data_IF_285565553914
#
_entry.id   IF_285565553914
#
_cell.length_a   1.000
_cell.length_b   1.000
_cell.length_c   1.000
_cell.angle_alpha   90.00
_cell.angle_beta   90.00
_cell.angle_gamma   90.00
#
_symmetry.space_group_name_H-M   'P 1'
#
loop_
_entity.id
_entity.type
_entity.pdbx_description
1 polymer ?
#
# COMPACT_ATOMS: atom_id res chain seq x y z
N UNK A 1 29.32 9.51 -17.55
CA UNK A 1 28.78 8.76 -17.15
C UNK A 1 26.98 8.28 -17.19
N UNK A 2 26.73 7.39 -17.76
CA UNK A 2 25.16 7.13 -17.98
C UNK A 2 24.61 6.29 -17.31
N UNK A 3 23.23 6.74 -16.89
CA UNK A 3 22.66 5.52 -16.42
C UNK A 3 21.26 5.44 -16.58
N UNK A 4 20.74 4.17 -16.83
CA UNK A 4 19.45 3.53 -17.31
C UNK A 4 18.76 2.90 -16.29
N UNK A 5 17.18 4.34 -16.23
CA UNK A 5 16.46 4.34 -15.21
C UNK A 5 15.28 3.66 -15.84
N UNK A 6 15.22 2.34 -14.99
CA UNK A 6 14.16 1.37 -15.54
C UNK A 6 12.46 1.40 -14.71
N UNK A 7 12.65 2.11 -13.97
CA UNK A 7 11.76 1.95 -12.54
C UNK A 7 10.09 2.74 -13.80
N UNK A 8 9.42 2.13 -12.97
CA UNK A 8 8.12 2.63 -13.46
C UNK A 8 8.19 4.61 -13.16
N UNK A 9 7.30 5.19 -14.15
CA UNK A 9 7.62 6.51 -14.48
C UNK A 9 7.32 7.11 -13.11
N UNK A 10 6.74 6.69 -12.60
CA UNK A 10 6.08 7.67 -10.92
C UNK A 10 7.23 7.43 -9.82
N UNK A 11 7.87 6.32 -10.07
CA UNK A 11 9.28 5.90 -9.02
C UNK A 11 10.54 6.63 -9.64
N UNK A 12 10.68 6.84 -11.33
CA UNK A 12 11.79 7.00 -11.74
C UNK A 12 12.01 8.67 -11.48
N UNK A 13 10.89 9.72 -11.64
CA UNK A 13 10.96 10.84 -11.51
C UNK A 13 12.15 11.37 -10.33
N UNK A 14 12.19 10.82 -8.63
CA UNK A 14 12.76 11.28 -7.88
C UNK A 14 14.34 10.64 -8.31
N UNK A 15 14.88 9.55 -8.44
CA UNK A 15 15.85 9.33 -8.53
C UNK A 15 16.51 9.56 -9.84
N UNK A 16 16.31 9.94 -10.81
CA UNK A 16 16.68 10.89 -11.91
C UNK A 16 16.62 12.29 -11.82
N UNK A 17 16.10 12.80 -10.90
CA UNK A 17 16.44 14.60 -10.76
C UNK A 17 17.70 14.24 -9.86
N UNK A 18 17.39 13.05 -9.17
CA UNK A 18 18.58 13.22 -7.93
C UNK A 18 20.24 12.88 -8.56
N UNK A 19 19.98 11.82 -9.64
CA UNK A 19 21.48 11.68 -10.44
C UNK A 19 21.78 12.92 -11.25
N UNK A 20 20.71 13.61 -12.00
CA UNK A 20 21.14 14.61 -12.79
C UNK A 20 21.59 15.60 -12.20
N UNK A 21 20.65 16.35 -10.84
CA UNK A 21 21.55 17.00 -10.22
C UNK A 21 22.90 16.56 -9.34
N UNK A 22 23.55 15.27 -9.59
CA UNK A 22 25.01 15.04 -9.88
C UNK A 22 25.80 14.90 -10.60
N UNK A 23 25.58 15.40 -12.05
CA UNK A 23 26.09 15.48 -13.44
C UNK A 23 25.96 14.12 -13.58
N UNK A 24 25.23 12.98 -13.83
CA UNK A 24 25.07 11.93 -14.14
C UNK A 24 23.50 12.43 -15.42
N UNK A 25 24.14 11.52 -16.48
CA UNK A 25 22.91 11.63 -17.78
C UNK A 25 22.16 10.71 -17.39
N UNK A 26 20.93 10.67 -17.49
CA UNK A 26 19.92 9.75 -17.36
C UNK A 26 19.09 9.24 -18.40
N UNK A 27 18.65 7.75 -18.69
CA UNK A 27 17.89 7.88 -19.87
C UNK A 27 16.94 7.31 -19.00
N UNK A 28 15.68 7.76 -19.09
CA UNK A 28 14.41 6.82 -18.08
C UNK A 28 13.97 6.05 -19.56
N UNK A 29 14.09 4.82 -19.40
CA UNK A 29 13.51 3.90 -19.74
C UNK A 29 12.78 2.90 -19.04
N UNK A 30 11.18 3.12 -18.45
CA UNK A 30 10.54 2.60 -17.97
C UNK A 30 10.19 1.06 -18.75
N UNK A 31 10.58 -0.06 -17.62
CA UNK A 31 9.79 -1.64 -18.62
C UNK A 31 8.98 -1.99 -18.11
N UNK A 32 8.34 -1.30 -17.26
CA UNK A 32 6.85 -1.51 -16.23
C UNK A 32 6.19 0.03 -16.33
N UNK A 33 4.69 -0.20 -16.64
CA UNK A 33 4.15 0.66 -16.06
C UNK A 33 2.86 0.22 -15.12
N UNK A 34 2.34 0.58 -13.77
CA UNK A 34 1.15 0.79 -13.31
C UNK A 34 -0.02 0.81 -13.40
N UNK A 35 -0.78 -0.51 -14.03
CA UNK A 35 -2.30 0.34 -14.71
C UNK A 35 -3.48 -0.53 -13.53
N UNK A 36 -4.46 0.24 -13.66
CA UNK A 36 -5.42 -0.04 -12.82
C UNK A 36 -6.19 -1.13 -13.57
N UNK A 37 -6.28 -2.07 -12.53
CA UNK A 37 -7.59 -3.71 -13.11
C UNK A 37 -8.72 -3.07 -12.75
N UNK A 38 -9.84 -3.09 -13.54
CA UNK A 38 -10.92 -3.25 -12.90
C UNK A 38 -11.16 -4.39 -12.32
N UNK A 39 -12.18 -3.78 -10.96
CA UNK A 39 -12.62 -4.89 -9.79
C UNK A 39 -13.53 -5.93 -10.67
N UNK A 40 -13.46 -7.23 -10.23
CA UNK A 40 -14.14 -7.79 -10.50
C UNK A 40 -15.49 -7.75 -9.49
N UNK A 41 -16.70 -8.62 -10.28
CA UNK A 41 -18.02 -8.49 -8.78
C UNK A 41 -17.42 -8.56 -7.21
N UNK A 42 -16.59 -10.35 -7.32
CA UNK A 42 -15.89 -10.65 -5.85
C UNK A 42 -14.86 -9.66 -5.18
N UNK A 43 -13.94 -8.87 -5.79
CA UNK A 43 -13.02 -8.14 -5.42
C UNK A 43 -14.23 -6.52 -5.10
N UNK A 44 -15.05 -6.54 -5.72
CA UNK A 44 -15.91 -5.23 -5.18
C UNK A 44 -16.74 -5.50 -3.96
N UNK A 45 -16.94 -6.81 -3.91
CA UNK A 45 -18.41 -7.17 -2.61
C UNK A 45 -17.14 -7.34 -1.69
N UNK A 46 -15.92 -7.61 -1.69
CA UNK A 46 -14.74 -7.69 -0.89
C UNK A 46 -14.71 -6.20 0.20
N UNK A 47 -14.57 -5.15 -1.30
CA UNK A 47 -14.10 -3.85 -0.43
C UNK A 47 -15.72 -3.18 0.11
N UNK A 48 -16.71 -3.75 -0.42
CA UNK A 48 -17.99 -2.93 0.45
C UNK A 48 -17.82 -3.60 1.47
N UNK A 49 -17.75 -4.84 1.76
CA UNK A 49 -17.83 -5.88 3.41
C UNK A 49 -16.46 -5.03 4.31
N UNK A 50 -15.87 -3.81 4.15
CA UNK A 50 -14.48 -3.67 4.41
C UNK A 50 -14.60 -4.16 5.88
N UNK A 51 -15.81 -3.04 6.78
CA UNK A 51 -16.04 -3.40 8.24
C UNK A 51 -15.87 -4.71 8.73
N UNK A 52 -16.49 -5.47 7.86
CA UNK A 52 -15.47 -7.20 8.53
C UNK A 52 -14.87 -7.38 8.95
N UNK A 53 -13.63 -7.04 8.46
CA UNK A 53 -12.10 -7.20 8.65
C UNK A 53 -11.74 -6.66 9.37
N UNK A 54 -10.64 -7.12 10.42
CA UNK A 54 -10.28 -6.16 11.50
C UNK A 54 -8.79 -5.26 11.25
N UNK A 55 -7.94 -6.26 9.80
CA UNK A 55 -7.12 -5.58 9.51
C UNK A 55 -6.65 -5.40 7.96
N UNK A 56 -6.51 -4.17 7.42
CA UNK A 56 -6.67 -4.04 5.87
C UNK A 56 -4.42 -3.83 6.20
N UNK A 57 -3.87 -4.47 5.42
CA UNK A 57 -2.83 -4.59 5.02
C UNK A 57 -2.33 -4.18 3.81
N UNK A 58 -1.29 -2.87 3.52
CA UNK A 58 -1.20 -1.89 2.80
C UNK A 58 0.42 -2.66 1.99
N UNK A 59 0.91 -3.12 0.95
CA UNK A 59 2.33 -3.83 0.55
C UNK A 59 3.10 -2.70 0.00
N UNK A 60 2.16 -1.36 -0.57
CA UNK A 60 3.02 -0.08 -1.40
C UNK A 60 2.10 0.97 -1.60
N UNK A 61 2.80 2.10 -1.67
CA UNK A 61 2.08 3.60 -2.36
C UNK A 61 0.56 3.03 -3.01
N UNK A 62 1.36 2.19 -4.34
CA UNK A 62 0.42 2.21 -5.25
C UNK A 62 -1.09 1.10 -4.84
N UNK A 63 -0.69 0.23 -3.92
CA UNK A 63 -1.68 -0.14 -3.37
C UNK A 63 -2.50 0.46 -2.35
N UNK A 64 -2.00 1.78 -1.52
CA UNK A 64 -2.94 3.14 -1.05
C UNK A 64 -3.74 3.66 -2.15
N UNK A 65 -2.81 4.15 -2.64
CA UNK A 65 -3.47 4.92 -4.05
C UNK A 65 -4.34 4.07 -4.69
N UNK A 66 -4.63 2.96 -5.18
CA UNK A 66 -5.85 2.49 -6.24
C UNK A 66 -6.84 1.48 -5.14
N UNK A 67 -6.32 1.42 -3.70
CA UNK A 67 -7.04 0.98 -2.85
C UNK A 67 -8.33 1.84 -2.46
N UNK A 68 -7.99 2.88 -1.93
CA UNK A 68 -8.38 4.41 -1.56
C UNK A 68 -8.99 5.08 -2.50
N UNK A 69 -8.85 5.17 -4.00
CA UNK A 69 -9.78 5.24 -4.61
C UNK A 69 -10.98 4.65 -4.97
N UNK A 70 -10.83 2.96 -4.87
CA UNK A 70 -12.04 2.54 -5.32
C UNK A 70 -12.61 2.06 -3.72
N UNK A 71 -12.35 2.49 -2.59
CA UNK A 71 -12.84 1.99 -1.49
C UNK A 71 -13.90 3.61 -1.88
N UNK A 72 -13.35 4.57 -1.68
CA UNK A 72 -13.96 6.23 -1.92
C UNK A 72 -15.68 5.89 -2.87
N UNK A 73 -15.51 4.75 -3.79
CA UNK A 73 -16.25 4.86 -5.02
C UNK A 73 -17.46 4.14 -4.38
N UNK A 74 -17.04 2.85 -3.08
CA UNK A 74 -17.89 2.09 -3.00
C UNK A 74 -18.35 1.72 -1.57
N UNK A 75 -17.78 2.86 -0.34
CA UNK A 75 -18.09 3.26 0.78
C UNK A 75 -18.09 3.98 1.38
N UNK A 76 -18.54 5.22 2.03
CA UNK A 76 -18.52 6.43 2.64
C UNK A 76 -17.56 6.27 3.69
N UNK A 77 -16.76 7.02 3.29
CA UNK A 77 -15.33 7.00 4.51
C UNK A 77 -15.92 7.34 6.28
N UNK A 78 -16.92 7.93 6.13
CA UNK A 78 -17.91 8.66 7.24
C UNK A 78 -18.63 7.33 7.95
N UNK A 79 -18.37 6.06 6.98
CA UNK A 79 -19.48 4.88 8.10
C UNK A 79 -18.28 3.81 8.09
N UNK A 80 -17.09 3.81 7.75
CA UNK A 80 -15.81 2.56 8.32
C UNK A 80 -15.87 2.62 9.81
N UNK A 81 -15.72 1.80 9.81
CA UNK A 81 -15.58 1.13 11.69
C UNK A 81 -14.47 1.65 11.57
N UNK A 82 -14.61 2.16 13.14
CA UNK A 82 -12.64 2.39 13.82
C UNK A 82 -12.32 1.53 15.12
N UNK A 83 -12.78 0.28 14.09
CA UNK A 83 -12.08 -1.14 14.92
C UNK A 83 -11.19 -1.50 13.37
N UNK A 84 -11.40 -0.79 12.09
CA UNK A 84 -10.37 -1.26 11.19
C UNK A 84 -8.99 -0.74 11.75
N UNK A 85 -8.07 -1.95 11.61
CA UNK A 85 -6.75 -1.78 12.01
C UNK A 85 -5.79 -1.41 10.72
N UNK A 86 -5.58 -0.23 10.24
CA UNK A 86 -4.42 -0.36 8.95
C UNK A 86 -2.90 -0.66 9.46
N UNK A 87 -2.66 -1.43 8.66
CA UNK A 87 -1.20 -1.13 8.81
C UNK A 87 -0.20 -1.65 7.31
N UNK A 88 0.77 -0.92 7.21
CA UNK A 88 1.63 -0.46 5.98
C UNK A 88 2.37 -1.56 6.12
N UNK A 89 3.56 -1.79 5.04
CA UNK A 89 4.57 -2.23 4.75
C UNK A 89 6.14 -1.56 5.13
N UNK A 90 5.76 -0.08 5.63
CA UNK A 90 6.70 0.32 6.15
C UNK A 90 6.45 2.27 6.32
N UNK A 91 7.26 3.13 6.82
CA UNK A 91 7.11 4.23 6.84
C UNK A 91 6.97 5.17 5.95
N UNK A 92 7.32 4.43 4.66
CA UNK A 92 7.15 5.27 3.41
C UNK A 92 6.07 5.15 3.28
N UNK A 93 5.25 3.96 3.44
CA UNK A 93 3.76 3.46 3.00
C UNK A 93 2.70 4.33 3.53
N UNK A 94 3.12 3.84 4.74
CA UNK A 94 1.95 4.93 5.75
C UNK A 94 1.53 6.42 5.85
N UNK A 95 3.21 6.98 6.04
CA UNK A 95 3.14 8.16 5.67
C UNK A 95 2.19 9.07 4.32
N UNK A 96 2.47 7.93 2.93
CA UNK A 96 1.50 8.76 1.72
C UNK A 96 -0.11 8.10 2.23
N UNK A 97 -0.28 7.01 2.78
CA UNK A 97 -1.48 6.63 2.99
C UNK A 97 -2.11 7.80 3.93
N UNK A 98 -1.78 8.30 4.53
CA UNK A 98 -1.90 9.75 5.44
C UNK A 98 -2.11 10.88 4.72
N UNK A 99 -1.23 10.78 3.88
CA UNK A 99 -1.64 12.21 2.83
C UNK A 99 -2.39 11.88 1.33
N UNK A 100 -2.96 10.89 1.28
CA UNK A 100 -4.07 10.57 0.63
C UNK A 100 -4.98 10.82 1.17
N UNK A 101 -5.34 10.11 2.50
CA UNK A 101 -6.08 10.09 3.72
C UNK A 101 -6.96 11.38 3.03
N UNK A 102 -6.22 12.55 3.59
CA UNK A 102 -6.53 14.25 3.79
C UNK A 102 -6.60 14.78 2.70
N UNK A 103 -6.42 14.01 1.09
CA UNK A 103 -6.72 14.71 -0.06
C UNK A 103 -8.04 14.52 -0.41
N UNK A 104 -8.63 13.20 0.54
CA UNK A 104 -10.09 12.31 -0.17
C UNK A 104 -10.90 12.57 1.13
N UNK A 105 -10.60 13.34 1.98
CA UNK A 105 -11.37 13.55 3.14
C UNK A 105 -10.69 14.02 4.35
N UNK A 106 -11.74 15.25 4.79
CA UNK A 106 -11.70 15.72 6.01
C UNK A 106 -11.22 15.44 7.43
N UNK A 107 -11.77 13.85 7.06
CA UNK A 107 -12.11 13.42 8.62
C UNK A 107 -10.52 12.97 8.69
N UNK A 108 -10.17 12.46 10.38
CA UNK A 108 -8.98 12.53 10.71
C UNK A 108 -8.43 11.36 10.10
N UNK A 109 -7.48 11.17 9.59
CA UNK A 109 -6.45 9.94 9.52
C UNK A 109 -6.73 8.72 10.17
N UNK A 110 -7.07 7.56 10.45
CA UNK A 110 -7.16 6.43 10.61
C UNK A 110 -5.60 5.75 11.50
N UNK A 111 -5.16 5.61 12.59
CA UNK A 111 -4.22 5.58 13.26
C UNK A 111 -3.01 4.15 12.09
N UNK A 112 -2.60 4.50 11.83
CA UNK A 112 -1.74 3.05 10.91
C UNK A 112 -0.45 2.48 11.29
N UNK A 113 0.06 1.16 11.56
CA UNK A 113 1.05 0.55 12.05
C UNK A 113 1.89 0.25 11.06
N UNK A 114 3.03 0.29 11.09
CA UNK A 114 4.18 -0.68 10.51
C UNK A 114 5.51 -0.64 11.70
N UNK A 115 6.15 -1.46 10.69
CA UNK A 115 7.64 -2.03 11.22
C UNK A 115 8.27 -0.65 11.65
N UNK A 116 8.78 -0.60 12.53
CA UNK A 116 9.87 0.50 12.72
C UNK A 116 11.31 0.32 12.29
N UNK A 117 12.09 1.43 12.22
CA UNK A 117 13.30 1.61 12.17
C UNK A 117 14.70 0.09 12.05
N UNK A 118 13.64 -0.25 14.19
CA UNK A 118 14.46 -1.91 14.09
C UNK A 118 14.36 -3.35 13.30
N UNK A 119 13.17 -2.69 12.51
CA UNK A 119 12.58 -4.37 11.84
C UNK A 119 12.67 -3.99 10.33
N UNK A 120 13.15 -4.98 9.49
CA UNK A 120 12.53 -4.92 8.04
C UNK A 120 11.67 -4.08 7.72
N UNK A 121 11.57 -2.84 6.88
CA UNK A 121 10.38 -3.01 6.05
C UNK A 121 10.26 -3.38 4.91
N UNK A 122 9.79 -4.34 5.06
CA UNK A 122 9.12 -5.34 3.95
C UNK A 122 7.93 -6.49 4.78
N UNK A 123 7.81 -7.53 3.38
CA UNK A 123 6.86 -8.62 4.64
C UNK A 123 7.58 -9.39 5.40
N UNK A 124 8.79 -9.36 5.40
CA UNK A 124 8.81 -10.31 6.53
C UNK A 124 8.64 -9.12 8.12
N UNK A 125 9.04 -8.01 8.08
CA UNK A 125 9.10 -7.23 8.98
C UNK A 125 7.21 -6.91 9.28
N UNK A 126 6.43 -7.25 8.73
CA UNK A 126 5.17 -7.34 8.45
C UNK A 126 4.73 -8.51 9.44
N UNK A 127 5.20 -9.63 9.18
CA UNK A 127 5.33 -10.85 9.83
C UNK A 127 5.42 -10.69 10.91
N UNK A 128 6.64 -9.84 11.54
CA UNK A 128 6.54 -10.39 12.91
C UNK A 128 6.04 -8.50 13.67
N UNK A 129 4.81 -8.09 13.20
CA UNK A 129 4.29 -7.12 14.21
C UNK A 129 3.50 -7.88 14.88
N UNK A 130 3.51 -7.66 16.29
CA UNK A 130 2.27 -8.16 17.28
C UNK A 130 1.09 -8.98 17.03
N UNK A 131 0.41 -7.28 16.07
CA UNK A 131 -0.64 -7.63 15.71
C UNK A 131 -1.17 -8.21 14.60
N UNK A 132 0.33 -8.43 13.85
CA UNK A 132 -0.23 -9.79 13.04
C UNK A 132 -0.03 -11.24 13.23
N UNK A 133 1.00 -11.46 14.17
CA UNK A 133 0.79 -12.80 14.87
C UNK A 133 0.08 -12.91 15.99
N UNK A 134 -0.87 -11.93 16.74
CA UNK A 134 -2.13 -12.54 17.58
C UNK A 134 -3.21 -12.64 16.52
N UNK A 135 -2.87 -13.39 15.18
CA UNK A 135 -4.33 -13.17 14.55
C UNK A 135 -4.64 -14.52 14.69
N UNK A 136 -5.75 -14.91 14.62
CA UNK A 136 -6.05 -16.44 15.10
C UNK A 136 -7.10 -17.21 14.20
N UNK A 137 -7.40 -17.96 14.24
CA UNK A 137 -8.44 -18.88 13.36
C UNK A 137 -9.70 -18.00 13.50
N UNK A 138 -10.45 -17.59 12.01
CA UNK A 138 -11.98 -16.94 12.51
C UNK A 138 -10.94 -15.10 12.49
N UNK A 139 -10.48 -14.55 12.50
CA UNK A 139 -10.04 -13.89 11.99
C UNK A 139 -9.64 -12.88 10.81
N UNK A 140 -10.25 -12.27 10.53
CA UNK A 140 -10.27 -11.74 8.38
C UNK A 140 -9.26 -10.57 8.65
N UNK A 141 -8.76 -10.91 7.55
CA UNK A 141 -8.05 -9.24 7.02
C UNK A 141 -8.19 -9.36 5.42
N UNK A 142 -7.80 -7.95 5.28
CA UNK A 142 -7.42 -7.62 3.63
C UNK A 142 -5.91 -7.39 3.33
N UNK A 143 -5.26 -8.05 2.40
CA UNK A 143 -4.59 -7.41 1.78
C UNK A 143 -4.38 -6.37 0.50
N UNK A 144 -3.86 -5.65 0.66
CA UNK A 144 -3.89 -4.38 -0.59
C UNK A 144 -2.99 -4.76 -1.48
N UNK A 145 -3.11 -5.31 -2.75
CA UNK A 145 -1.81 -5.87 -3.26
C UNK A 145 -1.76 -5.48 -5.15
N UNK A 146 -0.15 -5.44 -5.44
CA UNK A 146 -0.42 -5.23 -7.10
C UNK A 146 -0.64 -6.67 -7.32
N UNK A 147 -0.98 -7.49 -9.09
CA UNK A 147 -1.15 -8.42 -8.96
C UNK A 147 0.32 -8.90 -9.34
N UNK A 148 0.72 -10.25 -9.34
CA UNK A 148 2.21 -10.59 -9.70
C UNK A 148 3.16 -10.30 -8.29
N UNK A 149 2.79 -9.58 -7.34
CA UNK A 149 3.46 -9.61 -6.06
C UNK A 149 4.06 -10.48 -5.79
N UNK A 150 4.81 -10.94 -4.60
CA UNK A 150 5.50 -11.66 -4.00
C UNK A 150 4.01 -12.49 -2.71
N UNK A 151 3.58 -13.82 -2.93
CA UNK A 151 2.86 -14.44 -2.08
C UNK A 151 3.23 -14.57 -0.85
N UNK A 152 4.05 -14.75 -0.03
CA UNK A 152 4.55 -14.27 1.05
C UNK A 152 3.83 -14.17 1.85
N UNK A 153 3.33 -13.23 1.93
CA UNK A 153 2.32 -12.86 3.34
C UNK A 153 0.96 -13.53 3.14
N UNK A 154 0.26 -13.76 1.90
CA UNK A 154 -0.30 -14.84 1.75
C UNK A 154 -0.61 -16.10 2.50
N UNK A 155 0.34 -16.87 1.93
CA UNK A 155 1.40 -17.99 1.86
C UNK A 155 1.62 -18.28 3.14
N UNK A 156 1.71 -17.52 4.53
CA UNK A 156 2.16 -17.52 5.44
C UNK A 156 0.70 -17.04 6.83
N UNK A 157 -0.10 -16.09 6.61
CA UNK A 157 -1.48 -15.85 6.80
C UNK A 157 -2.72 -16.75 6.74
#
# INVERSE_FOLDING_TARGET
MQFINTRPDQRAKTLSLFLRQHGIEVIDLPLLALVEKPLTVAERAVLQSIDHYQLVVLVSEAAVKYGLARLTTLVKLTELSNKIVWVAVGEKTANYFNQTWQQITELPAPTIIFPDEKRAQNNEGLLNLPIIQSLGTGDYLQVWRGIGGRELLVDTL
#
